data_IF_312807352936
#
_entry.id   IF_312807352936
#
_cell.length_a   1.000
_cell.length_b   1.000
_cell.length_c   1.000
_cell.angle_alpha   90.00
_cell.angle_beta   90.00
_cell.angle_gamma   90.00
#
_symmetry.space_group_name_H-M   'P 1'
#
loop_
_entity.id
_entity.type
_entity.pdbx_description
1 polymer ?
#
# COMPACT_ATOMS: atom_id res chain seq x y z
N UNK A 1 8.04 -6.74 -34.01
CA UNK A 1 7.48 -6.77 -33.41
C UNK A 1 8.32 -7.03 -31.96
N UNK A 2 8.15 -6.78 -31.49
CA UNK A 2 8.25 -6.99 -29.65
C UNK A 2 8.45 -5.90 -28.31
N UNK A 3 7.39 -5.21 -28.01
CA UNK A 3 8.01 -5.12 -26.34
C UNK A 3 8.73 -3.82 -25.65
N UNK A 4 7.99 -2.72 -26.30
CA UNK A 4 7.81 -2.00 -25.12
C UNK A 4 8.44 -1.81 -23.82
N UNK A 5 9.43 -1.72 -23.79
CA UNK A 5 10.52 -1.89 -21.91
C UNK A 5 10.64 0.16 -21.81
N UNK A 6 10.04 -0.07 -20.94
CA UNK A 6 10.47 1.54 -20.16
C UNK A 6 9.27 2.39 -20.32
N UNK A 7 8.40 2.26 -18.95
CA UNK A 7 7.17 3.38 -18.87
C UNK A 7 6.23 2.83 -17.26
N UNK A 8 6.96 2.78 -16.57
CA UNK A 8 6.62 2.54 -15.06
C UNK A 8 7.62 3.23 -13.97
N UNK A 9 8.21 4.03 -14.19
CA UNK A 9 9.21 4.87 -13.00
C UNK A 9 8.95 5.90 -13.22
N UNK A 10 7.59 7.21 -13.71
CA UNK A 10 7.26 8.64 -13.57
C UNK A 10 5.22 8.02 -12.99
N UNK A 11 5.34 8.35 -11.91
CA UNK A 11 3.83 8.14 -11.42
C UNK A 11 3.63 8.76 -10.05
N UNK A 12 4.33 8.69 -9.20
CA UNK A 12 4.55 9.30 -7.95
C UNK A 12 5.35 10.44 -7.37
N UNK A 13 5.26 11.39 -8.60
CA UNK A 13 6.14 12.89 -8.15
C UNK A 13 5.12 14.00 -9.23
N UNK A 14 3.41 13.60 -9.09
CA UNK A 14 2.75 14.74 -9.80
C UNK A 14 1.95 14.99 -9.03
N UNK A 15 2.18 14.70 -7.19
CA UNK A 15 0.77 15.47 -6.29
C UNK A 15 1.46 16.79 -5.39
N UNK A 16 2.67 16.93 -5.37
CA UNK A 16 3.01 17.77 -4.33
C UNK A 16 3.57 19.00 -4.88
N UNK A 17 3.06 19.88 -6.38
CA UNK A 17 3.01 20.93 -6.42
C UNK A 17 2.14 21.88 -7.56
N UNK A 18 0.96 22.14 -7.49
CA UNK A 18 0.38 23.25 -7.38
C UNK A 18 -1.01 23.17 -7.26
N UNK A 19 -0.97 24.04 -6.20
CA UNK A 19 -1.77 25.39 -6.04
C UNK A 19 -1.68 25.78 -4.77
N UNK A 20 -1.04 26.91 -4.70
CA UNK A 20 -1.09 28.08 -3.39
C UNK A 20 -2.22 28.61 -3.58
N UNK A 21 -3.04 28.51 -2.45
CA UNK A 21 -3.23 29.33 -1.92
C UNK A 21 -3.69 29.42 -0.24
N UNK A 22 -3.05 29.96 0.48
CA UNK A 22 -3.28 29.92 1.84
C UNK A 22 -4.60 30.25 1.99
N UNK A 23 -5.88 29.11 2.15
CA UNK A 23 -6.99 29.54 2.93
C UNK A 23 -6.63 28.58 4.39
N UNK A 24 -6.65 29.68 5.45
CA UNK A 24 -6.37 28.99 6.91
C UNK A 24 -6.99 28.08 7.39
N UNK A 25 -6.90 27.08 7.60
CA UNK A 25 -7.26 25.74 7.85
C UNK A 25 -7.48 26.09 8.88
N UNK A 26 -9.04 26.31 9.22
CA UNK A 26 -9.14 25.54 10.86
C UNK A 26 -8.77 24.39 10.96
N UNK A 27 -8.03 24.02 12.04
CA UNK A 27 -7.62 22.91 13.05
C UNK A 27 -9.06 22.21 12.56
N UNK A 28 -9.46 21.29 11.55
CA UNK A 28 -10.59 20.03 11.27
C UNK A 28 -9.97 19.33 11.89
N UNK A 29 -10.57 18.44 13.59
CA UNK A 29 -10.01 17.45 13.77
C UNK A 29 -10.59 15.90 13.10
N UNK A 30 -10.52 16.07 11.74
CA UNK A 30 -11.19 15.23 10.60
C UNK A 30 -10.04 14.73 9.53
N UNK A 31 -8.73 15.40 9.83
CA UNK A 31 -7.52 14.72 8.73
C UNK A 31 -6.82 13.91 8.40
N UNK A 32 -7.49 12.39 9.61
CA UNK A 32 -6.86 11.46 9.33
C UNK A 32 -7.83 9.65 9.25
N UNK A 33 -8.97 10.78 8.43
CA UNK A 33 -9.77 9.32 8.00
C UNK A 33 -9.38 8.79 6.43
N UNK A 34 -9.22 7.55 6.53
CA UNK A 34 -8.31 7.25 4.81
C UNK A 34 -9.75 7.24 4.06
N UNK A 35 -10.21 7.59 2.71
CA UNK A 35 -11.13 8.08 1.78
C UNK A 35 -11.23 6.65 1.92
N UNK A 36 -12.60 6.58 1.48
CA UNK A 36 -13.38 5.47 0.80
C UNK A 36 -12.86 4.68 -0.43
N UNK A 37 -12.28 5.87 -0.94
CA UNK A 37 -11.93 5.76 -2.12
C UNK A 37 -10.15 5.01 -2.46
N UNK A 38 -9.88 5.04 -1.74
CA UNK A 38 -8.65 4.47 -1.28
C UNK A 38 -8.83 3.09 -1.18
N UNK A 39 -9.67 3.13 0.05
CA UNK A 39 -10.10 1.26 0.88
C UNK A 39 -10.39 0.51 -0.80
N UNK A 40 -11.42 0.97 -1.69
CA UNK A 40 -11.97 0.26 -2.93
C UNK A 40 -10.61 0.27 -3.78
N UNK A 41 -10.07 1.08 -3.99
CA UNK A 41 -8.99 0.51 -4.95
C UNK A 41 -7.65 -0.02 -4.41
N UNK A 42 -7.60 0.04 -3.21
CA UNK A 42 -6.74 -1.30 -2.39
C UNK A 42 -7.21 -2.60 -2.92
N UNK A 43 -8.42 -2.56 -2.56
CA UNK A 43 -9.09 -4.25 -2.51
C UNK A 43 -9.34 -4.19 -4.17
N UNK A 44 -9.73 -3.66 -4.80
CA UNK A 44 -9.72 -3.81 -6.30
C UNK A 44 -8.10 -4.63 -6.97
N UNK A 45 -6.96 -3.43 -6.29
CA UNK A 45 -5.92 -4.34 -6.66
C UNK A 45 -5.37 -5.46 -5.92
N UNK A 46 -5.75 -5.86 -5.28
CA UNK A 46 -5.65 -7.22 -4.74
C UNK A 46 -5.94 -8.56 -5.20
N UNK A 47 -7.80 -7.83 -5.59
CA UNK A 47 -8.49 -8.76 -6.46
C UNK A 47 -8.04 -9.17 -8.13
N UNK A 48 -7.79 -7.89 -8.56
CA UNK A 48 -6.83 -8.03 -9.67
C UNK A 48 -5.38 -9.32 -10.03
N UNK A 49 -4.67 -9.03 -8.89
CA UNK A 49 -3.39 -10.00 -8.64
C UNK A 49 -3.94 -11.16 -8.21
N UNK A 50 -4.91 -11.49 -7.35
CA UNK A 50 -5.48 -12.93 -7.52
C UNK A 50 -6.04 -13.93 -8.26
N UNK A 51 -6.94 -12.81 -9.07
CA UNK A 51 -7.49 -13.53 -10.11
C UNK A 51 -6.43 -13.33 -11.49
N UNK A 52 -5.13 -12.29 -11.87
CA UNK A 52 -4.03 -12.76 -12.66
C UNK A 52 -3.45 -13.75 -12.26
N UNK A 53 -2.81 -13.70 -11.19
CA UNK A 53 -2.11 -14.87 -10.58
C UNK A 53 -2.76 -16.29 -10.19
N UNK A 54 -3.76 -16.54 -10.31
CA UNK A 54 -4.72 -17.42 -9.81
C UNK A 54 -4.47 -17.72 -8.45
N UNK A 55 -4.43 -16.96 -7.65
CA UNK A 55 -3.81 -16.83 -5.59
C UNK A 55 -5.30 -17.09 -5.04
N UNK A 56 -4.32 -18.24 -4.09
CA UNK A 56 -5.37 -18.77 -3.37
C UNK A 56 -4.05 -18.88 -1.99
N UNK A 57 -5.12 -19.28 -0.69
CA UNK A 57 -4.66 -19.21 0.40
C UNK A 57 -3.24 -20.51 0.50
N UNK A 58 -2.93 -21.56 -0.75
CA UNK A 58 -2.46 -22.38 -0.49
C UNK A 58 -1.22 -21.89 -1.31
N UNK A 59 -1.18 -20.85 -2.36
CA UNK A 59 0.56 -20.41 -2.71
C UNK A 59 0.39 -18.79 -3.15
N UNK A 60 -0.41 -18.45 -1.97
CA UNK A 60 -0.04 -17.04 -1.83
C UNK A 60 1.40 -16.90 -1.30
N UNK A 61 1.95 -17.73 -0.60
CA UNK A 61 3.19 -17.13 0.00
C UNK A 61 4.58 -17.95 -0.80
N UNK A 62 4.36 -18.72 -1.53
CA UNK A 62 5.15 -18.95 -3.12
C UNK A 62 5.48 -17.70 -3.65
N UNK A 63 4.15 -17.03 -4.02
CA UNK A 63 3.89 -16.16 -5.11
C UNK A 63 4.38 -14.72 -4.59
N UNK A 64 4.06 -14.56 -3.36
CA UNK A 64 5.17 -13.53 -2.32
C UNK A 64 6.45 -13.44 -2.69
N UNK A 65 7.14 -14.95 -2.27
CA UNK A 65 8.05 -14.87 -2.33
C UNK A 65 9.14 -14.71 -3.49
N UNK A 66 8.36 -14.95 -4.25
CA UNK A 66 9.20 -14.59 -5.83
C UNK A 66 9.16 -13.32 -6.77
N UNK A 67 8.32 -12.93 -5.70
CA UNK A 67 8.11 -11.32 -6.29
C UNK A 67 9.38 -10.29 -5.96
N UNK A 68 10.16 -10.49 -5.66
CA UNK A 68 11.69 -10.16 -4.80
C UNK A 68 11.88 -8.63 -4.10
N UNK A 69 10.96 -8.12 -4.32
CA UNK A 69 10.82 -6.72 -3.24
C UNK A 69 9.31 -6.73 -2.54
N UNK A 70 9.20 -6.55 -1.05
CA UNK A 70 8.20 -6.74 -0.50
C UNK A 70 7.51 -8.11 0.05
N UNK A 71 8.38 -8.94 0.41
CA UNK A 71 7.77 -10.03 0.03
C UNK A 71 7.06 -10.25 1.81
N UNK A 72 7.03 -9.47 2.51
CA UNK A 72 6.46 -9.40 4.33
C UNK A 72 5.38 -8.62 3.95
N UNK A 73 5.22 -7.75 3.13
CA UNK A 73 4.05 -6.65 2.72
C UNK A 73 2.86 -7.36 1.54
N UNK A 74 3.67 -8.50 1.18
CA UNK A 74 2.81 -9.23 0.09
C UNK A 74 1.90 -10.47 0.34
N UNK A 75 2.97 -10.75 2.03
CA UNK A 75 2.35 -11.53 2.38
C UNK A 75 1.47 -11.53 3.63
N UNK A 76 1.66 -10.43 4.25
CA UNK A 76 0.67 -9.52 4.66
C UNK A 76 -0.96 -9.28 4.34
N UNK A 77 -0.83 -9.11 3.34
CA UNK A 77 -1.96 -8.55 2.02
C UNK A 77 -2.59 -9.81 1.89
N UNK A 78 -1.89 -10.51 0.97
CA UNK A 78 -2.19 -11.69 0.33
C UNK A 78 -3.30 -12.72 1.22
N UNK A 79 -2.70 -13.36 2.51
CA UNK A 79 -2.89 -13.59 3.63
C UNK A 79 -4.55 -13.47 4.55
N UNK A 80 -4.02 -12.05 4.53
CA UNK A 80 -5.19 -11.13 5.25
C UNK A 80 -6.45 -11.67 4.04
N UNK A 81 -6.46 -10.93 3.01
CA UNK A 81 -6.91 -11.52 1.93
C UNK A 81 -7.87 -12.69 1.74
N UNK A 82 -6.74 -13.95 1.47
CA UNK A 82 -7.39 -14.89 0.67
C UNK A 82 -7.53 -16.32 2.22
N UNK A 83 -6.45 -15.96 2.93
CA UNK A 83 -6.57 -16.81 4.28
C UNK A 83 -8.03 -16.33 5.33
N UNK A 84 -7.44 -15.18 5.71
CA UNK A 84 -8.42 -14.71 6.80
C UNK A 84 -9.49 -14.12 6.28
N UNK A 85 -9.98 -14.00 5.24
CA UNK A 85 -10.91 -13.40 4.45
C UNK A 85 -11.24 -11.91 5.15
N UNK A 86 -10.68 -11.49 5.31
CA UNK A 86 -10.43 -9.91 5.82
C UNK A 86 -10.92 -8.83 4.49
N UNK A 87 -12.04 -8.63 3.83
CA UNK A 87 -12.49 -8.41 2.63
C UNK A 87 -13.66 -6.98 3.19
N UNK A 88 -14.18 -6.96 3.84
CA UNK A 88 -14.94 -5.77 4.23
C UNK A 88 -14.08 -4.31 4.56
N UNK A 89 -14.77 -3.33 4.33
CA UNK A 89 -14.23 -1.80 4.03
C UNK A 89 -13.44 -1.66 5.40
N UNK A 90 -14.03 -1.56 6.01
CA UNK A 90 -13.21 -1.48 7.79
C UNK A 90 -12.36 -2.12 8.46
N UNK A 91 -12.35 -3.65 7.92
CA UNK A 91 -11.40 -4.56 7.50
C UNK A 91 -9.79 -4.13 6.54
N UNK A 92 -10.43 -3.50 5.22
CA UNK A 92 -9.19 -3.11 4.24
C UNK A 92 -8.29 -1.94 5.46
N UNK A 93 -9.55 -1.02 5.85
CA UNK A 93 -9.07 0.23 6.09
C UNK A 93 -8.02 -0.19 7.36
N UNK A 94 -8.08 -0.96 8.03
CA UNK A 94 -7.58 -1.27 9.25
C UNK A 94 -6.33 -2.25 8.77
N UNK A 95 -6.08 -2.83 7.50
CA UNK A 95 -5.01 -3.69 7.11
C UNK A 95 -4.15 -2.29 6.53
N UNK A 96 -4.57 -1.54 5.94
CA UNK A 96 -3.93 -0.34 5.49
C UNK A 96 -3.31 0.41 6.15
N UNK A 97 -3.76 0.55 7.24
CA UNK A 97 -3.53 1.56 8.68
C UNK A 97 -1.89 1.16 9.61
N UNK A 98 -2.47 -0.67 9.56
CA UNK A 98 -1.45 -1.43 9.96
C UNK A 98 -0.22 -1.98 9.09
N UNK A 99 -0.29 -1.32 7.72
CA UNK A 99 0.72 -1.25 6.74
C UNK A 99 1.45 0.07 6.83
N UNK A 100 0.49 1.27 7.38
CA UNK A 100 1.22 2.40 7.45
C UNK A 100 2.47 2.52 8.57
N UNK A 101 1.70 2.10 9.63
CA UNK A 101 2.45 1.54 10.93
C UNK A 101 3.55 0.95 10.80
N UNK A 102 3.75 -0.01 10.03
CA UNK A 102 4.71 -0.78 9.75
C UNK A 102 5.72 0.00 9.08
N UNK A 103 5.74 0.77 8.24
CA UNK A 103 6.44 1.46 7.06
C UNK A 103 6.82 2.97 8.05
N UNK A 104 6.16 3.66 9.05
CA UNK A 104 6.26 4.49 9.82
C UNK A 104 7.67 4.20 10.61
N UNK A 105 7.14 2.90 11.51
CA UNK A 105 8.72 2.34 12.52
C UNK A 105 9.64 2.09 11.68
N UNK A 106 9.51 1.20 10.44
CA UNK A 106 10.75 1.15 10.17
C UNK A 106 12.06 2.48 8.92
N UNK A 107 10.62 3.83 9.10
CA UNK A 107 11.61 4.64 8.38
C UNK A 107 12.37 5.47 9.98
N UNK A 108 11.36 5.50 11.23
CA UNK A 108 11.99 6.30 11.93
C UNK A 108 12.91 5.55 12.99
N UNK A 109 13.23 4.09 12.40
CA UNK A 109 14.50 3.21 12.83
C UNK A 109 15.56 3.65 11.90
N UNK A 110 15.26 3.77 10.95
CA UNK A 110 16.51 4.27 9.39
C UNK A 110 16.94 5.86 9.87
N UNK A 111 16.17 6.36 10.26
CA UNK A 111 16.74 7.84 10.37
C UNK A 111 17.12 8.24 12.01
N UNK A 112 17.18 7.23 12.87
CA UNK A 112 17.44 7.88 14.55
C UNK A 112 18.95 6.99 13.89
N UNK A 113 19.22 5.77 13.77
CA UNK A 113 20.38 5.29 12.67
C UNK A 113 21.51 5.98 12.27
N UNK A 114 21.42 6.77 11.57
CA UNK A 114 21.71 7.45 10.27
C UNK A 114 22.33 9.07 11.16
N UNK A 115 22.05 9.21 12.29
CA UNK A 115 22.62 10.91 13.42
C UNK A 115 23.38 10.32 14.20
N UNK A 116 24.42 9.44 13.89
CA UNK A 116 25.26 9.15 14.74
C UNK A 116 26.59 9.04 13.49
N UNK A 117 27.33 9.73 12.90
CA UNK A 117 28.38 9.92 12.24
C UNK A 117 29.32 11.30 12.03
#
# INVERSE_FOLDING_TARGET
MLKLKVFLVVGFVVLLGVSAKAQDIEDDDHENEIPITIIEGFKHSIEEQVQKNHLNCKNHAKYCKEQNKGGTVCLLIMKSFLCDNKTSDEQIKALIEELYAKSKVEYDQQHEHGSAA
#
